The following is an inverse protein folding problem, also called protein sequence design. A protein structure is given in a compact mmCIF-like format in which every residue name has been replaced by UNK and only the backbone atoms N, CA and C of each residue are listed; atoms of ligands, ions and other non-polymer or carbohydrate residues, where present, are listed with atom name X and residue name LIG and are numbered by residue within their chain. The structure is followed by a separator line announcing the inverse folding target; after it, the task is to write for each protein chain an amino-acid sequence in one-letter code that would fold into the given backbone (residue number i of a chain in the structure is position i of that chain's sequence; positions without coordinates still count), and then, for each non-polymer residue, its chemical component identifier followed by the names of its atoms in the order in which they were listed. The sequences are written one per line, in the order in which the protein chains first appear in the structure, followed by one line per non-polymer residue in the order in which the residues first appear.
data_IF_375027903057
#
_entry.id   IF_375027903057
#
_cell.length_a   1.000
_cell.length_b   1.000
_cell.length_c   1.000
_cell.angle_alpha   90.00
_cell.angle_beta   90.00
_cell.angle_gamma   90.00
#
_symmetry.space_group_name_H-M   'P 1'
#
loop_
_entity.id
_entity.type
_entity.pdbx_description
1 polymer ?
#
# COMPACT_ATOMS: atom_id res chain seq x y z
N UNK A 1 2.11 3.40 6.40
CA UNK A 1 0.93 4.65 6.19
C UNK A 1 -0.04 4.26 7.46
N UNK A 2 0.03 2.92 8.05
CA UNK A 2 -0.18 2.39 9.06
C UNK A 2 -0.15 2.71 10.17
N UNK A 3 0.90 3.13 10.46
CA UNK A 3 1.25 4.26 11.38
C UNK A 3 0.59 6.03 11.34
N UNK A 4 0.56 6.06 10.56
CA UNK A 4 -0.06 7.46 10.31
C UNK A 4 -1.89 7.27 10.23
N UNK A 5 -2.26 6.08 9.91
CA UNK A 5 -3.94 5.59 10.16
C UNK A 5 -3.93 5.86 12.03
N UNK A 6 -2.91 4.64 11.86
CA UNK A 6 -3.00 4.43 13.99
C UNK A 6 -2.98 6.21 14.69
N UNK A 7 -2.02 7.17 14.10
CA UNK A 7 -1.90 8.10 14.76
C UNK A 7 -2.98 9.06 14.60
N UNK A 8 -3.95 8.85 13.76
CA UNK A 8 -5.21 9.97 13.11
C UNK A 8 -6.24 9.31 14.40
N UNK A 9 -6.65 7.84 14.60
CA UNK A 9 -7.19 7.07 15.18
C UNK A 9 -6.95 7.33 16.72
N UNK A 10 -5.99 7.86 17.22
CA UNK A 10 -5.21 7.89 18.26
C UNK A 10 -5.66 9.61 18.65
N UNK A 11 -5.50 10.34 17.81
CA UNK A 11 -5.35 11.63 17.95
C UNK A 11 -7.30 12.13 18.02
N UNK A 12 -8.44 11.30 16.94
CA UNK A 12 -9.68 11.56 17.15
C UNK A 12 -10.44 10.62 18.37
N UNK A 13 -9.49 9.66 18.50
CA UNK A 13 -10.98 8.70 20.31
C UNK A 13 -10.09 8.82 21.21
N UNK A 14 -8.37 9.30 21.32
CA UNK A 14 -7.91 9.35 22.17
C UNK A 14 -7.51 8.28 22.74
N UNK A 15 -7.35 7.03 22.04
CA UNK A 15 -7.31 6.13 22.39
C UNK A 15 -6.24 4.97 21.03
N UNK A 16 -4.96 4.39 21.75
CA UNK A 16 -4.35 3.51 20.72
C UNK A 16 -5.51 2.44 20.34
N UNK A 17 -5.19 2.05 19.16
CA UNK A 17 -5.58 0.61 18.83
C UNK A 17 -4.48 0.30 17.47
N UNK A 18 -4.05 -0.99 17.42
CA UNK A 18 -2.88 -1.16 16.05
C UNK A 18 -4.23 -0.85 15.01
N UNK A 19 -3.89 -0.98 13.39
CA UNK A 19 -4.74 -1.13 12.47
C UNK A 19 -5.30 -2.01 12.32
N UNK A 20 -4.97 -3.25 12.01
CA UNK A 20 -5.69 -4.46 12.48
C UNK A 20 -6.91 -4.21 13.65
N UNK A 21 -6.52 -3.99 14.27
CA UNK A 21 -7.68 -3.75 16.06
C UNK A 21 -9.06 -2.84 15.28
N UNK A 22 -8.48 -1.43 14.43
CA UNK A 22 -9.08 -0.84 14.27
C UNK A 22 -10.14 -0.98 13.12
N UNK A 23 -9.42 -1.87 12.35
CA UNK A 23 -10.42 -2.72 11.32
C UNK A 23 -11.75 -3.69 11.69
N UNK A 24 -10.49 -4.61 12.48
CA UNK A 24 -11.80 -5.85 12.85
C UNK A 24 -12.83 -4.90 13.91
N UNK A 25 -12.54 -3.46 14.90
CA UNK A 25 -13.37 -3.03 15.59
C UNK A 25 -14.57 -2.37 14.85
N UNK A 26 -13.87 -1.61 13.56
CA UNK A 26 -15.07 -0.28 12.92
C UNK A 26 -15.41 -0.66 11.71
N UNK A 27 -14.59 -1.84 11.16
CA UNK A 27 -14.87 -2.74 10.00
C UNK A 27 -14.52 -1.68 8.74
N UNK A 28 -14.41 -1.85 7.44
CA UNK A 28 -13.91 -1.40 5.95
C UNK A 28 -14.51 0.01 5.84
N UNK A 29 -15.53 0.78 6.26
CA UNK A 29 -15.53 1.87 5.93
C UNK A 29 -14.60 2.83 6.60
N UNK A 30 -15.20 2.66 8.24
CA UNK A 30 -14.27 3.87 8.73
C UNK A 30 -12.80 3.63 8.86
N UNK A 31 -12.48 2.74 8.11
CA UNK A 31 -10.94 2.24 8.48
C UNK A 31 -10.49 2.87 6.86
N UNK A 32 -11.26 2.92 5.78
CA UNK A 32 -11.30 3.79 4.70
C UNK A 32 -11.22 5.15 4.71
N UNK A 33 -12.20 5.60 5.33
CA UNK A 33 -12.29 6.95 6.27
C UNK A 33 -10.66 7.45 6.80
N UNK A 34 -10.21 6.79 7.05
CA UNK A 34 -8.96 6.51 8.48
C UNK A 34 -7.56 6.48 7.17
N UNK A 35 -8.01 5.91 5.95
CA UNK A 35 -7.12 5.95 5.14
C UNK A 35 -6.74 7.37 4.06
N UNK A 36 -8.19 7.61 3.68
CA UNK A 36 -8.09 9.08 3.20
C UNK A 36 -7.16 10.05 3.90
N UNK A 37 -7.75 10.46 5.40
CA UNK A 37 -7.10 11.22 6.43
C UNK A 37 -5.40 11.24 6.30
N UNK A 38 -4.76 9.96 6.23
CA UNK A 38 -3.35 9.34 6.00
C UNK A 38 -3.08 9.90 4.92
N UNK A 39 -3.50 9.36 3.84
CA UNK A 39 -3.02 10.07 2.51
C UNK A 39 -3.16 11.65 2.68
N UNK A 40 -4.30 12.30 2.65
CA UNK A 40 -3.96 14.24 3.06
C UNK A 40 -2.88 14.53 3.84
N UNK A 41 -2.82 13.57 5.32
CA UNK A 41 -1.24 14.44 5.52
C UNK A 41 -0.04 13.91 5.09
N UNK A 42 -0.04 13.18 4.10
CA UNK A 42 1.21 12.61 3.39
C UNK A 42 1.81 13.72 2.22
N UNK A 43 0.46 14.05 2.15
CA UNK A 43 0.77 15.64 0.79
C UNK A 43 1.56 16.77 1.25
N UNK A 44 1.76 17.01 2.52
CA UNK A 44 2.35 17.75 3.04
C UNK A 44 3.96 17.30 3.40
N UNK A 45 4.44 16.23 3.03
CA UNK A 45 5.82 15.80 3.86
C UNK A 45 6.50 16.23 2.24
N UNK A 46 7.67 16.69 2.57
CA UNK A 46 8.22 16.47 1.20
C UNK A 46 9.65 16.13 1.71
N UNK A 47 10.19 15.52 0.29
CA UNK A 47 11.34 14.94 0.47
C UNK A 47 11.60 13.44 0.95
N UNK A 48 10.53 12.53 0.76
CA UNK A 48 10.28 11.61 1.68
C UNK A 48 10.01 9.96 0.73
N UNK A 49 10.19 9.17 1.55
CA UNK A 49 9.46 8.12 0.86
C UNK A 49 8.41 7.69 2.07
N UNK A 50 7.20 6.89 0.92
CA UNK A 50 6.10 6.66 1.45
C UNK A 50 5.26 5.25 1.64
N UNK A 51 5.30 4.34 1.86
CA UNK A 51 4.83 2.80 2.06
C UNK A 51 3.15 3.36 2.08
N UNK A 52 2.77 3.15 0.81
CA UNK A 52 1.63 2.68 1.09
C UNK A 52 0.67 1.56 1.26
N UNK A 53 -0.53 1.50 1.86
CA UNK A 53 -0.58 0.07 2.20
C UNK A 53 -1.84 -0.37 1.22
N UNK A 54 -1.85 -1.97 0.94
CA UNK A 54 -2.29 -2.27 -0.44
C UNK A 54 -3.69 -2.32 -0.69
N UNK A 55 -4.61 -1.16 0.18
CA UNK A 55 -5.95 -0.99 0.01
C UNK A 55 -5.81 0.55 -0.08
N UNK A 56 -4.94 1.02 0.32
CA UNK A 56 -4.95 2.49 0.12
C UNK A 56 -5.33 3.59 -1.27
N UNK A 57 -5.02 2.94 -2.14
CA UNK A 57 -5.37 3.18 -3.48
C UNK A 57 -6.51 3.27 -3.97
N UNK A 58 -7.29 2.69 -3.23
CA UNK A 58 -8.43 2.66 -3.26
C UNK A 58 -10.02 3.13 -2.39
N UNK A 59 -8.95 3.90 -1.75
CA UNK A 59 -9.74 4.46 -0.34
C UNK A 59 -10.65 5.82 -1.14
N UNK A 60 -9.80 6.61 -2.33
CA UNK A 60 -9.91 7.75 -2.95
C UNK A 60 -10.40 7.84 -4.47
N UNK A 61 -11.03 8.26 -4.80
CA UNK A 61 -11.84 8.61 -6.44
C UNK A 61 -11.15 9.02 -7.02
N UNK A 62 -10.11 10.20 -6.61
CA UNK A 62 -9.16 10.67 -7.11
C UNK A 62 -7.28 10.67 -7.08
N UNK A 63 -7.10 9.46 -6.53
CA UNK A 63 -6.27 8.82 -6.12
C UNK A 63 -4.93 9.23 -7.32
N UNK A 64 -5.42 9.31 -7.96
CA UNK A 64 -4.40 9.54 -10.03
C UNK A 64 -3.94 11.01 -10.08
N UNK A 65 -4.98 12.20 -9.61
CA UNK A 65 -4.49 13.43 -9.09
C UNK A 65 -3.58 13.60 -7.80
N UNK A 66 -4.09 13.06 -6.69
CA UNK A 66 -2.76 13.33 -5.73
C UNK A 66 -1.58 12.66 -6.02
N UNK A 67 -1.12 11.40 -6.38
CA UNK A 67 -0.24 11.17 -7.18
C UNK A 67 0.50 11.93 -8.28
N UNK A 68 0.06 13.06 -8.84
CA UNK A 68 0.13 13.82 -9.86
C UNK A 68 1.65 14.43 -9.60
N UNK A 69 2.94 14.50 -9.78
CA UNK A 69 3.69 14.85 -9.53
C UNK A 69 4.81 14.56 -8.31
N UNK A 70 4.09 13.08 -8.10
CA UNK A 70 5.24 11.98 -6.97
C UNK A 70 5.75 10.62 -7.87
N UNK A 71 6.68 10.04 -7.98
CA UNK A 71 7.05 9.60 -8.20
C UNK A 71 6.47 7.93 -8.06
N UNK A 72 5.75 7.13 -8.23
CA UNK A 72 5.10 5.89 -7.79
C UNK A 72 5.80 4.72 -8.36
N UNK A 73 6.47 3.91 -7.16
CA UNK A 73 6.76 2.78 -7.32
C UNK A 73 6.25 1.90 -7.48
N UNK A 74 5.86 0.78 -7.99
CA UNK A 74 5.34 -0.25 -7.72
C UNK A 74 6.25 -1.56 -7.55
N UNK A 75 6.27 -1.84 -6.50
CA UNK A 75 7.23 -3.30 -5.75
C UNK A 75 6.30 -4.31 -6.55
N UNK A 76 6.46 -5.14 -7.48
CA UNK A 76 5.88 -6.34 -8.25
C UNK A 76 6.17 -7.50 -7.45
N UNK A 77 5.88 -8.54 -7.37
CA UNK A 77 6.09 -10.17 -7.14
C UNK A 77 4.64 -10.92 -7.68
N UNK A 78 5.65 -11.78 -8.00
CA UNK A 78 5.00 -13.03 -8.78
C UNK A 78 3.96 -13.33 -7.51
N UNK A 79 2.85 -13.89 -8.27
CA UNK A 79 1.17 -14.06 -7.17
C UNK A 79 1.37 -15.23 -6.68
N UNK A 80 2.46 -16.22 -6.50
CA UNK A 80 2.59 -17.66 -5.89
C UNK A 80 3.47 -17.35 -4.91
N UNK A 81 4.73 -16.01 -5.16
CA UNK A 81 5.11 -15.76 -3.86
C UNK A 81 4.82 -14.98 -2.76
N UNK A 82 3.83 -13.91 -3.68
CA UNK A 82 3.43 -12.89 -3.11
C UNK A 82 2.10 -13.86 -1.77
N UNK A 83 1.92 -14.62 -2.17
CA UNK A 83 0.46 -15.39 -1.79
C UNK A 83 1.31 -16.01 -0.15
N UNK A 84 2.67 -16.91 -0.33
CA UNK A 84 3.46 -17.44 0.42
C UNK A 84 3.90 -16.35 1.41
N UNK A 85 4.41 -15.27 0.95
CA UNK A 85 4.64 -14.36 1.79
C UNK A 85 3.40 -13.95 2.62
N UNK A 86 2.68 -13.50 2.56
CA UNK A 86 1.02 -12.91 3.13
C UNK A 86 0.83 -14.11 4.23
N UNK A 87 1.18 -15.44 3.75
CA UNK A 87 0.00 -16.32 4.50
C UNK A 87 0.69 -16.76 5.37
N UNK A 88 2.80 -16.36 5.42
CA UNK A 88 3.51 -16.90 6.31
C UNK A 88 3.10 -16.42 7.71
N UNK A 89 2.88 -15.38 8.10
CA UNK A 89 2.51 -15.26 8.95
C UNK A 89 1.52 -15.31 10.46
N UNK A 90 0.20 -14.87 9.01
CA UNK A 90 -1.30 -14.90 9.76
C UNK A 90 -1.90 -14.86 8.31
N UNK A 91 -3.05 -15.20 8.16
CA UNK A 91 -4.36 -15.28 7.40
C UNK A 91 -4.85 -14.15 7.63
N UNK A 92 -4.41 -12.84 6.51
CA UNK A 92 -5.36 -11.43 6.90
C UNK A 92 -6.58 -11.72 7.45
N UNK A 93 -6.81 -10.66 7.86
CA UNK A 93 -8.25 -10.55 8.67
C UNK A 93 -9.91 -10.05 7.89
N UNK A 94 -9.26 -9.63 6.58
CA UNK A 94 -9.90 -9.46 5.17
C UNK A 94 -10.01 -10.41 4.13
N UNK A 95 -9.45 -11.70 4.48
CA UNK A 95 -9.64 -12.93 3.54
C UNK A 95 -10.50 -13.92 4.21
N UNK A 96 -11.56 -14.63 3.25
CA UNK A 96 -11.66 -16.10 3.85
C UNK A 96 -10.80 -16.86 4.40
N UNK A 97 -11.15 -17.04 5.45
CA UNK A 97 -10.28 -18.08 6.16
C UNK A 97 -10.67 -19.45 5.85
N UNK A 98 -11.73 -20.22 5.07
CA UNK A 98 -11.71 -21.03 4.84
C UNK A 98 -11.48 -21.29 3.22
N UNK A 99 -11.29 -19.76 2.55
CA UNK A 99 -10.22 -19.88 1.22
C UNK A 99 -9.44 -18.95 0.64
N UNK A 100 -8.68 -18.76 1.42
CA UNK A 100 -7.81 -17.81 1.65
C UNK A 100 -7.01 -17.27 0.35
N UNK A 101 -6.60 -18.48 -0.51
CA UNK A 101 -6.21 -18.92 -1.70
C UNK A 101 -7.02 -18.04 -2.78
N UNK A 102 -8.70 -17.78 -2.68
CA UNK A 102 -9.52 -17.37 -3.53
C UNK A 102 -9.35 -16.13 -3.56
N UNK A 103 -9.54 -15.98 -1.93
CA UNK A 103 -9.73 -14.36 -1.52
C UNK A 103 -8.14 -13.18 -1.95
N UNK A 104 -6.73 -13.84 -1.82
CA UNK A 104 -5.87 -13.07 -2.40
C UNK A 104 -6.44 -13.32 -3.90
N UNK A 105 -6.71 -14.22 -5.14
CA UNK A 105 -6.83 -14.27 -5.78
C UNK A 105 -7.59 -13.18 -6.79
N UNK A 106 -8.54 -12.67 -6.02
CA UNK A 106 -9.61 -11.83 -6.14
C UNK A 106 -9.13 -10.69 -5.66
N UNK A 107 -8.58 -10.35 -5.07
CA UNK A 107 -8.24 -9.13 -4.65
C UNK A 107 -6.68 -8.36 -5.24
N UNK A 108 -5.97 -9.51 -5.87
CA UNK A 108 -4.48 -9.70 -7.01
C UNK A 108 -5.01 -9.15 -8.03
N UNK A 109 -6.11 -10.05 -8.75
CA UNK A 109 -6.66 -9.66 -9.81
C UNK A 109 -7.45 -8.04 -9.77
N UNK A 110 -8.44 -7.67 -8.80
CA UNK A 110 -9.26 -6.86 -8.67
C UNK A 110 -7.82 -5.13 -8.94
N UNK A 111 -6.79 -5.28 -7.93
CA UNK A 111 -5.90 -4.30 -7.33
C UNK A 111 -4.62 -4.29 -8.80
N UNK A 112 -4.48 -5.23 -9.11
CA UNK A 112 -3.47 -4.93 -10.27
C UNK A 112 -3.34 -4.08 -11.12
N UNK A 113 -4.42 -3.43 -11.90
CA UNK A 113 -4.81 -2.69 -12.95
C UNK A 113 -4.70 -1.29 -12.41
N UNK A 114 -4.99 -0.52 -11.29
CA UNK A 114 -4.67 0.08 -10.77
C UNK A 114 -3.37 0.34 -9.94
N UNK A 115 -2.83 -0.46 -9.78
CA UNK A 115 -1.16 -0.49 -9.36
C UNK A 115 -0.38 -0.47 -10.53
N UNK A 116 -0.69 -0.88 -11.98
CA UNK A 116 0.19 -0.76 -12.99
C UNK A 116 -0.21 0.64 -13.88
N UNK A 117 -1.60 1.10 -13.82
CA UNK A 117 -1.81 2.26 -13.94
C UNK A 117 -1.50 3.28 -13.14
N UNK A 118 -1.43 3.40 -11.99
CA UNK A 118 -0.43 4.38 -11.01
C UNK A 118 1.02 4.07 -11.13
N UNK A 119 1.70 3.46 -10.84
CA UNK A 119 2.76 2.92 -10.93
C UNK A 119 4.21 4.19 -12.47
N UNK A 120 4.85 4.32 -11.90
CA UNK A 120 5.73 5.49 -13.16
C UNK A 120 7.11 4.60 -13.32
N UNK A 121 6.86 3.84 -11.97
CA UNK A 121 8.36 2.63 -12.14
C UNK A 121 7.40 1.27 -11.28
N UNK A 122 7.98 0.13 -12.47
CA UNK A 122 7.61 -1.38 -11.65
C UNK A 122 9.26 -2.04 -11.67
N UNK A 123 9.07 -2.62 -10.19
CA UNK A 123 10.09 -2.99 -9.74
C UNK A 123 10.13 -4.77 -9.61
N UNK A 124 10.71 -5.50 -9.75
CA UNK A 124 10.65 -7.05 -9.49
C UNK A 124 11.36 -7.39 -8.00
N UNK A 125 10.53 -7.22 -7.37
CA UNK A 125 10.65 -7.65 -5.81
C UNK A 125 10.56 -9.02 -5.03
N UNK A 126 11.08 -9.94 -6.08
CA UNK A 126 10.80 -11.69 -5.81
C UNK A 126 11.53 -12.00 -5.16
N UNK A 127 12.94 -11.00 -5.19
CA UNK A 127 14.31 -11.79 -4.30
C UNK A 127 14.65 -11.08 -3.50
N UNK A 128 15.93 -10.45 -3.10
CA UNK A 128 16.51 -9.79 -2.37
C UNK A 128 16.40 -8.32 -1.83
N UNK A 129 16.32 -7.94 -0.78
CA UNK A 129 16.04 -6.50 -0.83
C UNK A 129 16.75 -5.56 -1.31
N UNK A 130 18.28 -6.19 -1.19
CA UNK A 130 19.62 -4.77 -1.24
C UNK A 130 19.38 -4.79 -2.83
N UNK A 131 18.90 -5.49 -3.56
CA UNK A 131 18.64 -5.99 -5.29
C UNK A 131 17.87 -4.91 -5.84
N UNK A 132 16.91 -5.15 -4.90
CA UNK A 132 15.49 -4.62 -5.08
C UNK A 132 15.62 -2.88 -5.01
N UNK A 133 16.36 -1.78 -3.97
CA UNK A 133 16.52 -1.61 -3.48
C UNK A 133 17.97 -0.79 -4.91
N UNK A 134 18.89 -1.07 -5.28
CA UNK A 134 19.61 -1.03 -6.85
C UNK A 134 18.80 -0.51 -7.35
N UNK A 135 17.95 -1.68 -7.53
CA UNK A 135 17.08 -1.60 -8.98
C UNK A 135 16.79 0.25 -8.61
N UNK A 136 15.41 0.19 -7.87
CA UNK A 136 15.24 1.33 -7.67
C UNK A 136 15.64 2.53 -7.87
N UNK A 137 17.41 2.68 -7.28
CA UNK A 137 17.77 3.51 -7.31
C UNK A 137 18.63 4.04 -9.45
N UNK A 138 18.91 2.51 -9.68
CA UNK A 138 18.94 2.82 -11.02
C UNK A 138 17.80 3.25 -12.19
N UNK A 139 16.59 2.57 -11.68
CA UNK A 139 15.66 3.58 -12.72
C UNK A 139 15.34 4.81 -11.84
N UNK A 140 15.78 5.46 -11.08
CA UNK A 140 15.28 6.78 -10.59
C UNK A 140 16.28 7.50 -10.78
N UNK A 141 17.58 6.84 -11.05
CA UNK A 141 18.92 7.75 -12.19
C UNK A 141 19.01 7.93 -13.21
N UNK A 142 18.27 6.90 -13.69
CA UNK A 142 18.23 6.59 -15.45
C UNK A 142 16.31 7.99 -15.82
N UNK A 143 15.87 7.82 -15.21
CA UNK A 143 14.74 9.00 -14.94
C UNK A 143 15.35 10.53 -14.17
N UNK A 144 16.81 10.41 -14.29
CA UNK A 144 16.88 11.94 -13.75
C UNK A 144 17.25 13.23 -14.77
N UNK A 145 17.13 12.75 -15.79
CA UNK A 145 17.44 13.61 -17.03
C UNK A 145 16.01 14.98 -17.29
N UNK A 146 15.57 15.16 -15.73
CA UNK A 146 14.20 15.65 -16.07
C UNK A 146 15.14 17.20 -15.43
N UNK A 147 15.31 17.52 -15.57
CA UNK A 147 15.79 19.14 -15.12
C UNK A 147 14.19 19.92 -15.50
#
# INVERSE_FOLDING_TARGET
TDSIIESVYAEETKSYLSFREIYKKHGSEYFRNLERKALKRVEGFESSIISLGGGSIFSDKDVYGKFKGHIVIYLHVEPDILYERIIKNAIPAFFDSLNPRQSFNKLYTERLPSYKRLANIVIDNSRDVEETVNNILLELNNKNGWQ
#
